data_IF_308452963486
#
_entry.id   IF_308452963486
#
_cell.length_a   1.000
_cell.length_b   1.000
_cell.length_c   1.000
_cell.angle_alpha   90.00
_cell.angle_beta   90.00
_cell.angle_gamma   90.00
#
_symmetry.space_group_name_H-M   'P 1'
#
loop_
_entity.id
_entity.type
_entity.pdbx_description
1 polymer ?
#
# COMPACT_ATOMS: atom_id res chain seq x y z
N UNK A 1 -3.04 29.75 6.06
CA UNK A 1 -1.63 29.62 6.86
C UNK A 1 -2.25 27.53 6.92
N UNK A 2 -0.58 26.97 5.50
CA UNK A 2 -1.13 25.55 5.57
C UNK A 2 -0.03 24.98 6.70
N UNK A 3 -0.28 24.24 7.35
CA UNK A 3 0.11 23.19 8.72
C UNK A 3 1.66 22.71 8.19
N UNK A 4 2.61 23.32 8.48
CA UNK A 4 4.16 22.72 7.97
C UNK A 4 4.13 21.82 9.13
N UNK A 5 4.30 20.58 9.03
CA UNK A 5 4.94 19.58 9.96
C UNK A 5 6.26 19.75 10.60
N UNK A 6 6.30 20.14 12.04
CA UNK A 6 7.55 19.43 12.81
C UNK A 6 7.66 19.06 13.86
N UNK A 7 8.42 18.36 14.13
CA UNK A 7 9.15 17.06 14.57
C UNK A 7 10.60 17.45 15.71
N UNK A 8 10.46 16.68 16.69
CA UNK A 8 12.35 16.33 16.89
C UNK A 8 12.68 14.99 16.68
N UNK A 9 14.18 15.28 16.51
CA UNK A 9 14.62 13.52 16.36
C UNK A 9 16.12 14.16 16.53
N UNK A 10 16.60 13.11 17.66
CA UNK A 10 18.01 12.74 18.03
C UNK A 10 18.36 14.44 18.73
N UNK A 11 17.30 15.13 19.26
CA UNK A 11 17.74 16.52 19.81
C UNK A 11 17.86 17.03 18.78
N UNK A 12 17.68 17.30 17.47
CA UNK A 12 17.30 18.21 16.21
C UNK A 12 15.84 18.51 16.13
N UNK A 13 15.69 19.69 15.70
CA UNK A 13 14.28 20.19 15.65
C UNK A 13 14.07 20.08 13.89
N UNK A 14 13.48 19.24 13.13
CA UNK A 14 13.14 19.44 12.00
C UNK A 14 11.53 19.55 11.38
N UNK A 15 11.89 20.32 10.59
CA UNK A 15 10.44 21.04 9.63
C UNK A 15 10.62 19.93 8.23
N UNK A 16 9.47 20.37 7.80
CA UNK A 16 9.41 19.80 6.12
C UNK A 16 8.57 20.71 6.11
N UNK A 17 9.96 21.20 4.81
CA UNK A 17 9.48 22.09 3.50
C UNK A 17 8.83 22.22 2.60
N UNK A 18 8.82 20.97 2.10
CA UNK A 18 8.49 20.52 0.56
C UNK A 18 8.31 18.97 0.70
N UNK A 19 6.72 18.33 0.49
CA UNK A 19 6.99 16.76 -0.20
C UNK A 19 6.34 16.55 -1.23
N UNK A 20 6.85 16.02 -1.99
CA UNK A 20 6.97 15.19 -3.38
C UNK A 20 6.56 13.26 -3.64
N UNK A 21 5.07 13.55 -3.20
CA UNK A 21 4.89 12.08 -3.47
C UNK A 21 5.58 11.14 -4.34
N UNK A 22 5.35 11.41 -5.17
CA UNK A 22 5.71 11.13 -6.95
C UNK A 22 7.21 11.62 -7.41
N UNK A 23 7.83 11.80 -6.34
CA UNK A 23 9.25 12.37 -6.80
C UNK A 23 10.64 11.36 -7.88
N UNK A 24 10.94 11.93 -9.01
CA UNK A 24 12.40 11.63 -9.70
C UNK A 24 13.49 12.46 -9.28
N UNK A 25 14.63 12.28 -8.97
CA UNK A 25 16.03 13.02 -9.61
C UNK A 25 16.19 13.58 -10.60
N UNK A 26 16.40 14.80 -10.23
CA UNK A 26 16.28 15.94 -11.40
C UNK A 26 18.07 16.09 -11.50
N UNK A 27 18.73 16.33 -10.01
CA UNK A 27 19.94 16.49 -10.35
C UNK A 27 20.70 15.67 -8.91
N UNK A 28 21.51 16.18 -8.90
CA UNK A 28 22.46 15.77 -7.87
C UNK A 28 21.85 15.92 -6.51
N UNK A 29 21.47 16.91 -6.05
CA UNK A 29 20.33 17.32 -5.18
C UNK A 29 18.96 18.03 -5.36
N UNK A 30 18.23 17.83 -6.04
CA UNK A 30 17.02 18.27 -6.69
C UNK A 30 16.33 17.27 -7.12
N UNK A 31 14.55 17.42 -6.69
CA UNK A 31 13.77 16.12 -7.32
C UNK A 31 12.82 17.19 -7.79
N UNK A 32 11.99 16.54 -8.33
CA UNK A 32 10.89 16.64 -9.44
C UNK A 32 9.60 16.13 -9.22
N UNK A 33 8.23 16.90 -9.54
CA UNK A 33 7.22 16.01 -9.43
C UNK A 33 7.00 14.78 -10.62
N UNK A 34 7.05 13.74 -11.08
CA UNK A 34 6.62 12.61 -11.68
C UNK A 34 6.26 11.54 -11.40
N UNK A 35 5.00 11.12 -12.49
CA UNK A 35 4.18 10.13 -11.89
C UNK A 35 4.68 9.22 -12.90
N UNK A 36 5.80 8.18 -12.68
CA UNK A 36 6.24 7.07 -13.80
C UNK A 36 6.42 6.36 -12.24
N UNK A 37 6.39 4.94 -13.06
CA UNK A 37 7.04 3.85 -12.17
C UNK A 37 8.15 4.00 -12.02
N UNK A 38 8.63 3.83 -10.86
CA UNK A 38 10.08 4.17 -10.13
C UNK A 38 10.22 5.44 -9.80
N UNK A 39 9.12 6.23 -9.16
CA UNK A 39 9.02 7.19 -8.57
C UNK A 39 9.34 6.73 -7.05
N UNK A 40 9.60 8.10 -6.04
CA UNK A 40 9.97 7.51 -4.80
C UNK A 40 9.39 8.62 -4.03
N UNK A 41 8.52 9.03 -2.73
CA UNK A 41 8.90 9.84 -2.30
C UNK A 41 10.03 10.61 -1.75
N UNK A 42 9.77 12.28 -2.14
CA UNK A 42 10.87 12.65 -1.41
C UNK A 42 10.46 14.34 -0.20
N UNK A 43 10.88 14.01 0.59
CA UNK A 43 11.18 15.45 1.51
C UNK A 43 11.86 16.86 1.60
N UNK A 44 11.83 17.63 1.23
CA UNK A 44 12.76 18.60 1.37
C UNK A 44 12.47 19.41 2.97
N UNK A 45 13.61 18.55 4.27
CA UNK A 45 13.63 19.10 5.08
C UNK A 45 14.44 20.33 5.32
N UNK A 46 14.21 21.11 6.59
CA UNK A 46 15.15 21.68 7.47
C UNK A 46 15.49 21.20 8.98
N UNK A 47 16.67 20.75 9.29
CA UNK A 47 16.84 20.66 10.73
C UNK A 47 17.86 21.38 11.27
N UNK A 48 17.11 22.05 12.73
CA UNK A 48 18.09 23.13 13.01
C UNK A 48 18.41 22.01 14.41
N UNK A 49 19.09 22.19 15.05
CA UNK A 49 20.05 22.13 16.29
C UNK A 49 19.97 23.12 17.57
N UNK A 50 19.05 22.87 18.47
CA UNK A 50 18.75 23.93 19.21
C UNK A 50 20.55 24.43 20.06
N UNK A 51 21.01 23.55 20.34
CA UNK A 51 21.97 23.46 21.67
C UNK A 51 22.65 24.29 20.57
N UNK A 52 23.35 24.10 19.34
CA UNK A 52 24.92 24.25 18.41
C UNK A 52 24.53 25.30 18.01
N UNK A 53 22.88 25.78 17.38
CA UNK A 53 22.67 26.71 16.15
C UNK A 53 23.11 26.37 14.91
N UNK A 54 23.21 25.05 14.54
CA UNK A 54 23.38 24.41 13.31
C UNK A 54 22.43 24.18 12.80
N UNK A 55 21.95 24.78 11.55
CA UNK A 55 21.42 24.27 10.46
C UNK A 55 21.30 24.04 9.10
N UNK A 56 21.11 23.17 8.83
CA UNK A 56 20.83 21.98 7.63
C UNK A 56 19.70 21.66 7.20
N UNK A 57 19.88 22.48 5.38
CA UNK A 57 18.85 22.16 4.47
C UNK A 57 18.48 21.45 3.30
N UNK A 58 18.18 20.73 3.04
CA UNK A 58 18.35 19.51 2.04
C UNK A 58 17.35 18.42 1.79
N UNK A 59 16.90 17.91 0.72
CA UNK A 59 16.10 16.46 0.35
C UNK A 59 16.63 15.11 1.35
N UNK A 60 15.64 14.49 1.30
CA UNK A 60 15.73 13.33 2.09
C UNK A 60 15.03 12.13 1.06
N UNK A 61 15.48 10.92 0.56
CA UNK A 61 14.33 9.64 0.14
C UNK A 61 14.68 8.84 -0.13
N UNK A 62 14.15 8.15 0.20
CA UNK A 62 13.90 7.01 0.48
C UNK A 62 14.40 5.87 -0.57
N UNK A 63 14.15 5.97 -1.68
CA UNK A 63 14.71 5.26 -2.82
C UNK A 63 13.65 4.11 -3.47
N UNK A 64 14.29 3.53 -4.25
CA UNK A 64 13.81 2.21 -4.73
C UNK A 64 14.80 1.45 -5.72
N UNK A 65 14.47 0.20 -5.85
CA UNK A 65 14.92 -0.18 -7.09
C UNK A 65 15.51 0.41 -8.21
N UNK A 66 14.79 1.77 -8.63
CA UNK A 66 14.79 2.37 -9.75
C UNK A 66 15.81 3.78 -9.13
N UNK A 67 15.76 3.91 -8.13
CA UNK A 67 15.48 5.37 -7.76
C UNK A 67 17.06 5.01 -6.29
N UNK A 68 18.21 5.82 -6.42
CA UNK A 68 19.17 5.69 -5.09
C UNK A 68 18.60 6.59 -4.16
N UNK A 69 18.93 6.33 -2.64
CA UNK A 69 18.26 6.75 -1.44
C UNK A 69 19.03 8.55 -1.37
N UNK A 70 18.55 9.06 -0.41
CA UNK A 70 19.10 10.75 -0.65
C UNK A 70 19.05 10.26 1.10
N UNK A 71 20.48 10.81 1.52
CA UNK A 71 20.26 11.27 2.76
C UNK A 71 20.92 12.59 3.79
N UNK A 72 20.12 13.83 4.78
CA UNK A 72 20.94 14.90 4.77
C UNK A 72 21.69 14.42 6.35
N UNK A 73 23.04 14.81 5.91
CA UNK A 73 23.90 14.76 6.91
C UNK A 73 23.87 15.77 7.59
N UNK A 74 23.57 15.79 9.05
CA UNK A 74 23.51 16.91 9.96
C UNK A 74 25.06 17.20 10.48
N UNK A 75 25.65 16.14 10.80
CA UNK A 75 27.42 16.03 11.82
C UNK A 75 27.89 15.42 10.93
N UNK A 76 29.24 14.66 11.63
CA UNK A 76 30.05 13.44 10.95
C UNK A 76 29.51 12.19 11.86
N UNK A 77 28.62 12.26 12.66
CA UNK A 77 28.04 10.92 12.84
C UNK A 77 26.44 11.01 12.86
N UNK A 78 25.50 11.96 12.79
CA UNK A 78 24.13 11.90 12.58
C UNK A 78 23.93 12.06 11.05
N UNK A 79 22.96 11.62 10.22
CA UNK A 79 22.04 12.20 9.35
C UNK A 79 20.56 11.51 9.54
N UNK A 80 20.06 12.20 8.66
CA UNK A 80 18.35 11.99 8.23
C UNK A 80 18.31 11.32 7.20
N UNK A 81 17.48 10.07 7.16
CA UNK A 81 17.04 8.94 6.56
C UNK A 81 15.61 8.78 6.20
N UNK A 82 15.35 8.85 4.84
CA UNK A 82 13.69 8.31 4.69
C UNK A 82 13.35 7.02 5.22
N UNK A 83 12.48 6.42 5.80
CA UNK A 83 11.80 4.82 5.24
C UNK A 83 11.10 4.49 4.12
N UNK A 84 11.75 3.06 4.05
CA UNK A 84 10.81 3.09 2.42
C UNK A 84 9.10 2.91 3.36
N UNK A 85 8.40 3.59 2.13
CA UNK A 85 6.94 4.18 2.90
C UNK A 85 6.36 2.27 2.36
N UNK A 86 5.46 2.37 3.41
CA UNK A 86 4.52 0.87 3.97
C UNK A 86 3.32 0.89 2.90
N UNK A 87 2.97 -0.10 2.27
CA UNK A 87 1.81 -0.24 1.56
C UNK A 87 0.44 -0.50 2.26
N UNK A 88 -0.90 0.66 2.17
CA UNK A 88 -1.72 0.66 2.65
C UNK A 88 -2.79 -0.14 1.88
N UNK A 89 -2.44 -0.57 0.60
CA UNK A 89 -3.69 -1.45 0.19
C UNK A 89 -3.29 -2.30 -1.32
N UNK A 90 -2.87 -3.49 -1.15
CA UNK A 90 -2.79 -4.55 -2.32
C UNK A 90 -3.69 -4.74 -3.41
N UNK A 91 -3.67 -4.18 -4.73
CA UNK A 91 -4.58 -4.33 -5.28
C UNK A 91 -4.06 -4.50 -7.42
N UNK A 92 -5.19 -5.91 -7.66
CA UNK A 92 -4.73 -5.69 -8.72
C UNK A 92 -5.81 -6.00 -9.95
N UNK A 93 -6.03 -5.12 -10.86
CA UNK A 93 -6.52 -5.05 -11.81
C UNK A 93 -6.92 -6.26 -12.84
N UNK A 94 -7.41 -7.62 -12.63
CA UNK A 94 -7.81 -8.53 -13.40
C UNK A 94 -8.44 -8.91 -14.48
N UNK A 95 -8.52 -9.31 -15.17
CA UNK A 95 -9.61 -10.13 -16.06
C UNK A 95 -9.82 -11.63 -16.22
N UNK A 96 -10.66 -11.90 -16.26
CA UNK A 96 -11.52 -13.15 -15.67
C UNK A 96 -11.80 -13.95 -16.98
N UNK A 97 -11.58 -15.09 -17.57
CA UNK A 97 -11.75 -15.53 -18.81
C UNK A 97 -12.84 -17.18 -18.06
N UNK A 98 -13.75 -17.29 -18.76
CA UNK A 98 -14.75 -18.29 -18.41
C UNK A 98 -14.97 -19.33 -19.59
N UNK A 99 -15.10 -20.50 -19.39
CA UNK A 99 -15.27 -20.92 -20.54
C UNK A 99 -17.19 -21.27 -20.95
N UNK A 100 -17.98 -20.62 -20.25
CA UNK A 100 -19.22 -20.31 -19.98
C UNK A 100 -19.46 -19.09 -20.00
N UNK A 101 -18.76 -18.10 -20.41
CA UNK A 101 -19.05 -16.69 -20.55
C UNK A 101 -18.06 -16.20 -21.89
N UNK A 102 -18.66 -15.72 -22.84
CA UNK A 102 -18.24 -15.35 -23.97
C UNK A 102 -17.09 -14.08 -23.85
N UNK A 103 -17.19 -13.29 -22.88
CA UNK A 103 -17.22 -11.60 -22.66
C UNK A 103 -15.97 -11.91 -21.68
N UNK A 104 -14.71 -11.86 -21.48
CA UNK A 104 -14.04 -11.37 -20.48
C UNK A 104 -14.37 -10.63 -19.13
N UNK A 105 -14.26 -10.83 -17.79
CA UNK A 105 -15.11 -10.39 -16.68
C UNK A 105 -13.92 -9.30 -16.29
N UNK A 106 -13.59 -8.34 -16.47
CA UNK A 106 -13.01 -7.03 -15.39
C UNK A 106 -13.05 -7.17 -14.15
N UNK A 107 -12.10 -7.33 -13.05
CA UNK A 107 -11.94 -7.64 -11.86
C UNK A 107 -10.90 -6.66 -11.20
N UNK A 108 -11.22 -6.07 -10.14
CA UNK A 108 -10.28 -5.75 -9.28
C UNK A 108 -10.40 -6.15 -7.71
N UNK A 109 -8.85 -7.12 -7.98
CA UNK A 109 -9.02 -7.79 -6.48
C UNK A 109 -8.17 -7.26 -5.69
N UNK A 110 -8.39 -7.09 -4.29
CA UNK A 110 -8.09 -6.98 -3.16
C UNK A 110 -7.43 -7.43 -2.26
N UNK A 111 -5.85 -7.72 -1.28
CA UNK A 111 -6.13 -8.76 -0.38
C UNK A 111 -7.01 -8.42 0.83
N UNK A 112 -7.95 -9.25 1.02
CA UNK A 112 -9.35 -9.96 2.30
C UNK A 112 -10.46 -9.62 1.30
N UNK A 113 -10.12 -9.53 -0.13
CA UNK A 113 -11.53 -9.26 -0.88
C UNK A 113 -11.75 -9.75 -2.05
N UNK A 114 -12.09 -11.24 -2.14
CA UNK A 114 -12.00 -12.40 -2.84
C UNK A 114 -12.87 -12.21 -3.60
N UNK A 115 -12.57 -12.02 -4.92
CA UNK A 115 -13.55 -11.98 -6.58
C UNK A 115 -14.14 -13.21 -6.59
N UNK A 116 -15.26 -13.77 -6.82
CA UNK A 116 -16.28 -14.88 -6.91
C UNK A 116 -17.09 -14.63 -8.16
N UNK A 117 -17.01 -15.56 -9.03
CA UNK A 117 -17.78 -15.51 -10.63
C UNK A 117 -18.12 -17.17 -10.35
N UNK A 118 -19.33 -17.28 -10.27
CA UNK A 118 -20.17 -18.49 -9.94
C UNK A 118 -19.53 -19.29 -9.06
N UNK A 119 -18.90 -20.76 -9.28
CA UNK A 119 -18.70 -21.44 -8.74
C UNK A 119 -16.89 -21.59 -8.02
N UNK A 120 -16.84 -20.53 -8.40
CA UNK A 120 -14.82 -20.08 -8.10
C UNK A 120 -14.99 -19.04 -7.11
N UNK A 121 -13.92 -19.23 -6.39
CA UNK A 121 -13.47 -17.95 -5.20
C UNK A 121 -12.15 -17.99 -6.06
N UNK A 122 -12.01 -16.47 -6.36
CA UNK A 122 -10.41 -16.09 -6.78
C UNK A 122 -9.98 -14.86 -5.58
N UNK A 123 -8.90 -15.55 -4.81
CA UNK A 123 -7.88 -14.92 -3.99
C UNK A 123 -6.50 -14.07 -4.37
N UNK A 124 -6.07 -12.75 -4.12
CA UNK A 124 -4.98 -12.73 -4.04
C UNK A 124 -4.44 -13.21 -2.75
N UNK A 125 -3.06 -14.04 -3.17
CA UNK A 125 -1.96 -14.78 -2.60
C UNK A 125 -1.03 -13.70 -2.33
N UNK A 126 -0.32 -13.34 -3.08
CA UNK A 126 0.59 -13.11 -3.06
C UNK A 126 1.07 -11.55 -4.49
N UNK A 127 2.19 -10.97 -4.48
CA UNK A 127 3.00 -10.24 -5.18
C UNK A 127 4.60 -9.98 -4.58
N UNK A 128 5.04 -9.28 -5.78
CA UNK A 128 6.46 -9.10 -5.36
C UNK A 128 7.14 -8.40 -4.22
N UNK A 129 6.86 -8.26 -3.31
CA UNK A 129 7.64 -7.13 -2.03
C UNK A 129 8.74 -6.34 -2.19
N UNK A 130 9.53 -7.09 -3.10
CA UNK A 130 10.61 -5.87 -3.14
C UNK A 130 10.57 -4.96 -4.26
N UNK A 131 9.75 -5.31 -5.23
CA UNK A 131 9.53 -4.44 -6.36
C UNK A 131 7.97 -3.11 -5.47
N UNK A 132 7.76 -3.59 -4.80
CA UNK A 132 6.41 -2.93 -4.28
C UNK A 132 5.34 -2.26 -5.22
N UNK A 133 5.48 -0.91 -5.42
CA UNK A 133 4.65 -0.78 -6.54
C UNK A 133 5.29 -1.04 -7.65
N UNK A 134 6.21 -1.63 -8.14
CA UNK A 134 6.69 -1.67 -9.00
C UNK A 134 7.01 -3.33 -9.90
N UNK A 135 6.40 -4.05 -9.20
CA UNK A 135 5.51 -5.30 -9.11
C UNK A 135 4.94 -5.67 -10.47
N UNK A 136 5.49 -6.79 -11.20
CA UNK A 136 5.12 -6.79 -12.54
C UNK A 136 4.05 -8.24 -12.30
N UNK A 137 4.64 -8.77 -11.41
CA UNK A 137 3.12 -10.27 -10.98
C UNK A 137 2.57 -9.91 -9.77
N UNK A 138 1.49 -10.99 -10.09
CA UNK A 138 0.77 -11.59 -8.55
C UNK A 138 0.89 -12.94 -8.59
N UNK A 139 0.57 -13.53 -7.58
CA UNK A 139 0.13 -14.69 -7.03
C UNK A 139 -1.34 -14.83 -6.43
N UNK A 140 -2.02 -15.60 -7.66
CA UNK A 140 -3.47 -15.78 -7.22
C UNK A 140 -3.83 -16.80 -7.06
N UNK A 141 -5.14 -17.43 -6.10
CA UNK A 141 -5.53 -18.52 -5.46
C UNK A 141 -6.82 -18.55 -5.88
N UNK A 142 -7.22 -19.69 -6.60
CA UNK A 142 -8.69 -20.20 -7.25
C UNK A 142 -8.99 -21.47 -6.57
N UNK A 143 -10.14 -20.89 -5.79
CA UNK A 143 -10.65 -22.01 -5.24
C UNK A 143 -12.40 -22.25 -6.13
N UNK A 144 -12.27 -24.07 -6.37
CA UNK A 144 -13.50 -23.74 -6.60
C UNK A 144 -14.30 -24.87 -5.56
N UNK A 145 -15.68 -24.25 -5.15
CA UNK A 145 -16.24 -24.59 -4.16
C UNK A 145 -17.83 -24.45 -5.10
N UNK A 146 -18.25 -25.36 -5.53
CA UNK A 146 -20.03 -25.87 -5.71
C UNK A 146 -20.92 -25.68 -5.00
N UNK A 147 -20.54 -26.37 -3.73
CA UNK A 147 -21.25 -26.53 -2.65
C UNK A 147 -21.68 -25.77 -1.36
N UNK A 148 -21.18 -24.93 -1.71
CA UNK A 148 -21.39 -23.35 -0.89
C UNK A 148 -22.77 -23.04 -0.93
N UNK A 149 -23.21 -22.88 -1.94
CA UNK A 149 -24.91 -22.65 -1.64
C UNK A 149 -25.52 -23.47 -1.26
N UNK A 150 -25.18 -25.04 -1.27
CA UNK A 150 -26.08 -25.46 -0.63
C UNK A 150 -25.75 -25.73 0.68
N UNK A 151 -24.44 -25.48 1.41
CA UNK A 151 -24.25 -25.28 2.60
C UNK A 151 -24.98 -24.24 3.16
N UNK A 152 -24.52 -23.14 2.73
CA UNK A 152 -25.85 -21.70 3.23
C UNK A 152 -27.16 -22.53 3.06
N UNK A 153 -28.06 -22.88 2.71
CA UNK A 153 -29.07 -23.46 2.13
C UNK A 153 -29.76 -24.03 3.74
N UNK A 154 -28.54 -25.24 3.78
CA UNK A 154 -28.78 -26.21 4.84
C UNK A 154 -28.32 -25.42 6.16
N UNK A 155 -27.58 -24.38 6.60
CA UNK A 155 -27.29 -23.55 7.80
C UNK A 155 -28.66 -22.59 8.36
N UNK A 156 -28.88 -22.05 6.64
CA UNK A 156 -30.79 -21.58 6.37
C UNK A 156 -31.80 -22.29 7.39
N UNK A 157 -31.75 -23.59 7.06
CA UNK A 157 -32.98 -24.61 6.87
C UNK A 157 -32.85 -24.60 8.89
N UNK A 158 -31.57 -25.08 9.08
CA UNK A 158 -31.40 -25.19 10.78
C UNK A 158 -31.68 -24.03 11.69
N UNK A 159 -31.66 -23.05 11.17
CA UNK A 159 -31.70 -21.90 11.94
C UNK A 159 -33.64 -21.62 11.91
N UNK A 160 -34.05 -21.44 10.78
CA UNK A 160 -35.37 -21.31 10.63
C UNK A 160 -36.04 -22.61 11.71
N UNK A 161 -35.87 -23.84 11.40
CA UNK A 161 -35.95 -25.18 12.37
C UNK A 161 -35.94 -24.41 13.72
N UNK A 162 -34.81 -24.16 14.89
CA UNK A 162 -34.61 -23.55 15.95
C UNK A 162 -35.88 -22.68 16.39
N UNK A 163 -35.63 -21.31 15.82
CA UNK A 163 -36.54 -20.68 15.72
C UNK A 163 -38.02 -20.64 15.62
N UNK A 164 -38.32 -21.82 14.76
CA UNK A 164 -39.70 -22.50 14.82
C UNK A 164 -40.28 -22.83 16.13
N UNK A 165 -38.89 -23.61 16.32
CA UNK A 165 -38.95 -24.72 17.73
C UNK A 165 -39.19 -23.83 19.12
N UNK A 166 -38.44 -22.27 19.29
CA UNK A 166 -38.48 -21.24 19.84
C UNK A 166 -39.77 -20.62 20.03
N UNK A 167 -40.66 -20.59 18.91
CA UNK A 167 -42.01 -19.94 19.05
C UNK A 167 -42.95 -20.86 19.06
N UNK A 168 -42.97 -22.14 18.77
CA UNK A 168 -43.59 -23.22 18.99
C UNK A 168 -43.67 -23.84 20.10
N UNK A 169 -42.65 -23.42 21.18
CA UNK A 169 -42.78 -24.41 22.23
C UNK A 169 -43.39 -23.06 23.65
N UNK A 170 -43.98 -22.23 22.91
CA UNK A 170 -44.93 -21.78 24.18
C UNK A 170 -45.96 -22.41 24.24
#
# INVERSE_FOLDING_TARGET
DLWIPRGKLAGWDIQLLEYIHDAVRNSDSTYREIHMPGASPAARIKARNPVTGVERTGWVCAGNISQLYMVLNLDTNLCVAATMPEPRRFVSDIEVYRKDQDAGTRARLEVNRPFRTGPWTIYQHGYDSEAGKLSEYTVVELVYDPWLTLVYIGIILLAAGSVCMLWGGR
#
